data_IF_141017405526
#
_entry.id   IF_141017405526
#
_cell.length_a   1.000
_cell.length_b   1.000
_cell.length_c   1.000
_cell.angle_alpha   90.00
_cell.angle_beta   90.00
_cell.angle_gamma   90.00
#
_symmetry.space_group_name_H-M   'P 1'
#
loop_
_entity.id
_entity.type
_entity.pdbx_description
1 polymer ?
#
# COMPACT_ATOMS: atom_id res chain seq x y z
N UNK A 1 -30.04 6.98 5.10
CA UNK A 1 -28.88 6.29 4.58
C UNK A 1 -27.89 6.85 4.49
N UNK A 2 -27.26 6.70 5.54
CA UNK A 2 -26.01 7.66 5.94
C UNK A 2 -24.86 7.11 5.71
N UNK A 3 -24.10 7.51 4.45
CA UNK A 3 -23.30 7.31 4.33
C UNK A 3 -21.85 7.76 5.10
N UNK A 4 -21.55 6.93 6.20
CA UNK A 4 -20.58 6.94 7.07
C UNK A 4 -19.10 6.91 6.47
N UNK A 5 -18.77 8.21 6.07
CA UNK A 5 -17.51 8.45 5.40
C UNK A 5 -16.44 8.06 6.49
N UNK A 6 -16.64 7.83 7.91
CA UNK A 6 -15.70 8.20 8.71
C UNK A 6 -15.43 7.12 9.52
N UNK A 7 -15.68 5.58 8.60
CA UNK A 7 -16.07 4.44 9.39
C UNK A 7 -14.29 3.49 8.89
N UNK A 8 -13.75 3.32 10.37
CA UNK A 8 -13.00 2.52 9.67
C UNK A 8 -13.39 1.38 9.37
N UNK A 9 -12.57 0.30 9.05
CA UNK A 9 -12.30 -1.01 8.35
C UNK A 9 -11.39 -1.97 9.15
N UNK A 10 -11.89 -2.92 9.69
CA UNK A 10 -11.14 -3.85 10.07
C UNK A 10 -11.14 -4.94 9.62
N UNK A 11 -9.50 -5.22 9.00
CA UNK A 11 -9.56 -6.60 8.22
C UNK A 11 -9.42 -8.01 9.47
N UNK A 12 -9.78 -8.52 9.35
CA UNK A 12 -9.41 -9.82 10.27
C UNK A 12 -9.51 -11.22 9.41
N UNK A 13 -8.51 -12.38 9.78
CA UNK A 13 -7.86 -13.18 9.07
C UNK A 13 -6.83 -13.93 9.32
N UNK A 14 -6.73 -15.14 8.88
CA UNK A 14 -5.01 -15.34 8.79
C UNK A 14 -4.58 -15.04 7.49
N UNK A 15 -3.35 -14.13 7.60
CA UNK A 15 -2.49 -13.06 6.89
C UNK A 15 -1.47 -14.26 6.37
N UNK A 16 -1.35 -15.43 7.34
CA UNK A 16 -0.25 -16.20 6.62
C UNK A 16 -0.80 -16.72 4.82
N UNK A 17 -2.09 -16.92 4.87
CA UNK A 17 -2.59 -17.02 3.59
C UNK A 17 -2.47 -15.44 2.64
N UNK A 18 -1.97 -14.23 2.55
CA UNK A 18 -1.87 -13.59 2.29
C UNK A 18 -0.11 -13.24 1.69
N UNK A 19 -0.01 -13.24 0.35
CA UNK A 19 1.32 -13.13 0.01
C UNK A 19 1.44 -12.14 -0.50
N UNK A 20 2.66 -11.40 0.06
CA UNK A 20 3.30 -10.23 -0.39
C UNK A 20 4.47 -10.42 -1.14
N UNK A 21 4.51 -10.84 -2.61
CA UNK A 21 5.32 -10.51 -3.56
C UNK A 21 5.97 -9.48 -4.15
N UNK A 22 7.00 -8.81 -3.96
CA UNK A 22 8.04 -8.24 -4.44
C UNK A 22 8.54 -8.85 -5.56
N UNK A 23 8.49 -7.84 -6.94
CA UNK A 23 9.09 -8.77 -8.08
C UNK A 23 10.64 -7.26 -8.08
N UNK A 24 10.06 -6.12 -7.59
CA UNK A 24 11.48 -5.16 -7.60
C UNK A 24 12.02 -5.01 -6.45
N UNK A 25 12.93 -4.94 -6.02
CA UNK A 25 13.34 -4.74 -4.38
C UNK A 25 13.54 -2.53 -5.16
N UNK A 26 13.04 -1.82 -3.59
CA UNK A 26 13.25 -0.59 -3.40
C UNK A 26 14.06 -0.06 -4.38
N UNK A 27 13.85 1.01 -5.70
CA UNK A 27 15.06 1.40 -5.82
C UNK A 27 14.55 3.04 -5.51
N UNK A 28 16.11 3.51 -5.27
CA UNK A 28 15.86 4.78 -4.70
C UNK A 28 16.99 5.72 -5.67
N UNK A 29 16.15 6.19 -6.55
CA UNK A 29 17.30 6.83 -7.37
C UNK A 29 17.23 8.51 -6.90
N UNK A 30 18.26 9.30 -6.99
CA UNK A 30 18.85 10.55 -7.16
C UNK A 30 18.69 11.45 -8.20
N UNK A 31 17.85 12.28 -8.28
CA UNK A 31 17.65 12.89 -9.81
C UNK A 31 18.02 14.13 -9.35
N UNK A 32 19.53 14.52 -9.67
CA UNK A 32 20.07 15.76 -9.71
C UNK A 32 19.86 16.88 -10.99
N UNK A 33 19.92 16.17 -11.72
CA UNK A 33 19.06 16.83 -13.25
C UNK A 33 18.05 17.55 -13.21
N UNK A 34 17.26 16.74 -12.89
CA UNK A 34 15.98 17.62 -13.28
C UNK A 34 15.63 18.54 -12.23
N UNK A 35 15.93 18.89 -11.07
CA UNK A 35 16.27 19.87 -10.11
C UNK A 35 17.05 21.16 -9.78
N UNK A 36 18.43 20.25 -11.08
CA UNK A 36 19.20 21.55 -10.64
C UNK A 36 19.19 22.92 -11.14
N UNK A 37 17.90 23.12 -11.28
CA UNK A 37 17.46 24.76 -12.21
C UNK A 37 17.08 25.01 -10.57
N UNK A 38 16.11 24.58 -9.44
CA UNK A 38 16.00 25.58 -8.00
C UNK A 38 16.54 25.00 -7.35
N UNK A 39 17.98 24.26 -7.04
CA UNK A 39 18.70 23.50 -6.09
C UNK A 39 18.24 22.70 -4.97
N UNK A 40 17.07 22.10 -5.20
CA UNK A 40 17.10 20.82 -4.87
C UNK A 40 17.00 19.56 -5.19
N UNK A 41 16.87 18.32 -4.46
CA UNK A 41 17.15 16.95 -4.25
C UNK A 41 15.75 16.09 -4.61
N UNK A 42 16.10 15.64 -5.65
CA UNK A 42 14.68 15.14 -6.25
C UNK A 42 15.09 13.03 -5.50
N UNK A 43 14.71 12.89 -4.96
CA UNK A 43 14.62 11.26 -4.59
C UNK A 43 13.46 10.71 -5.58
N UNK A 44 13.71 10.01 -6.75
CA UNK A 44 12.61 9.18 -7.30
C UNK A 44 12.81 7.60 -6.64
N UNK A 45 11.71 7.57 -6.00
CA UNK A 45 11.33 6.02 -5.59
C UNK A 45 10.55 4.96 -6.25
N UNK A 46 10.67 3.91 -6.81
CA UNK A 46 10.10 3.47 -7.46
C UNK A 46 9.67 1.87 -7.14
N UNK A 47 8.49 1.32 -6.55
CA UNK A 47 8.76 -0.31 -5.92
C UNK A 47 7.53 -0.90 -7.22
N UNK A 48 7.52 -1.87 -7.54
CA UNK A 48 6.81 -3.07 -7.89
C UNK A 48 6.31 -4.25 -7.09
N UNK A 49 5.14 -4.06 -5.95
CA UNK A 49 4.83 -4.76 -5.38
C UNK A 49 3.53 -5.84 -6.31
N UNK A 50 3.10 -6.87 -5.91
CA UNK A 50 2.24 -7.63 -6.02
C UNK A 50 1.48 -8.31 -5.33
N UNK A 51 -0.05 -8.24 -4.82
CA UNK A 51 -0.26 -8.86 -3.44
C UNK A 51 -1.29 -10.23 -4.14
N UNK A 52 -1.06 -11.15 -3.54
CA UNK A 52 -1.73 -12.57 -4.15
C UNK A 52 -2.16 -13.14 -2.73
N UNK A 53 -3.94 -13.34 -2.83
CA UNK A 53 -4.82 -14.18 -1.58
C UNK A 53 -4.72 -15.07 -2.18
N UNK A 54 -4.08 -16.67 -1.44
CA UNK A 54 -4.47 -17.89 -1.70
C UNK A 54 -5.65 -18.30 -1.57
N UNK A 55 -6.32 -17.70 -0.59
CA UNK A 55 -7.78 -18.33 -0.20
C UNK A 55 -9.17 -16.99 0.59
N UNK A 56 -9.47 -16.60 -0.35
CA UNK A 56 -9.84 -15.08 0.00
C UNK A 56 -10.97 -15.07 1.01
N UNK A 57 -11.32 -16.21 0.96
CA UNK A 57 -12.23 -16.85 2.45
C UNK A 57 -11.95 -17.02 4.06
N UNK A 58 -10.57 -16.62 3.79
CA UNK A 58 -10.21 -16.95 5.34
C UNK A 58 -10.07 -15.00 5.52
N UNK A 59 -10.33 -14.02 4.66
CA UNK A 59 -10.25 -12.78 5.02
C UNK A 59 -11.75 -12.17 5.43
N UNK A 60 -12.05 -11.94 6.42
CA UNK A 60 -13.32 -11.29 6.91
C UNK A 60 -13.38 -9.44 7.01
N UNK A 61 -13.92 -8.91 6.58
CA UNK A 61 -13.71 -7.19 6.29
C UNK A 61 -15.06 -6.97 7.32
N UNK A 62 -14.67 -5.81 8.60
CA UNK A 62 -15.89 -5.57 9.23
C UNK A 62 -15.62 -4.28 9.31
N UNK A 63 -16.48 -3.76 8.53
CA UNK A 63 -16.94 -2.24 8.08
C UNK A 63 -17.49 -1.91 8.83
N UNK A 64 -17.99 0.18 9.29
CA UNK A 64 -18.76 0.81 10.20
C UNK A 64 -18.00 0.76 11.55
N UNK A 65 -16.91 0.46 11.82
CA UNK A 65 -16.16 0.68 12.65
C UNK A 65 -15.74 2.40 13.37
N UNK A 66 -16.52 2.49 14.76
CA UNK A 66 -16.43 4.12 15.12
C UNK A 66 -16.10 3.53 16.87
N UNK A 67 -15.05 4.48 16.90
CA UNK A 67 -14.17 4.37 18.51
C UNK A 67 -15.04 4.53 19.69
#
# INVERSE_FOLDING_TARGET
MGTGTDCTEIYVGDFSKVNFMMREQISIQLAKELFAGTGEVGFICHVRADIAISYPKALAVITGVKA
#
